data_IF_299927320348
#
_entry.id   IF_299927320348
#
_cell.length_a   1.000
_cell.length_b   1.000
_cell.length_c   1.000
_cell.angle_alpha   90.00
_cell.angle_beta   90.00
_cell.angle_gamma   90.00
#
_symmetry.space_group_name_H-M   'P 1'
#
loop_
_entity.id
_entity.type
_entity.pdbx_description
1 polymer ?
#
# COMPACT_ATOMS: atom_id res chain seq x y z
N UNK A 1 -44.79 12.29 -47.78
CA UNK A 1 -46.58 11.87 -47.07
C UNK A 1 -45.17 11.79 -45.63
N UNK A 2 -45.08 13.16 -45.00
CA UNK A 2 -44.36 13.18 -43.49
C UNK A 2 -45.35 13.07 -42.00
N UNK A 3 -44.48 12.41 -41.97
CA UNK A 3 -44.87 12.32 -40.42
C UNK A 3 -43.95 12.82 -39.19
N UNK A 4 -44.84 13.45 -38.42
CA UNK A 4 -44.25 14.88 -37.37
C UNK A 4 -44.80 13.48 -36.10
N UNK A 5 -43.52 13.78 -34.97
CA UNK A 5 -43.94 13.26 -33.56
C UNK A 5 -43.92 14.33 -32.84
N UNK A 6 -45.07 15.32 -31.94
CA UNK A 6 -44.95 15.68 -31.07
C UNK A 6 -44.76 15.49 -29.65
N UNK A 7 -44.33 15.75 -28.64
CA UNK A 7 -44.17 15.08 -27.26
C UNK A 7 -44.75 16.18 -26.76
N UNK A 8 -46.00 16.32 -25.60
CA UNK A 8 -46.20 16.78 -24.74
C UNK A 8 -45.60 17.08 -23.16
N UNK A 9 -45.32 18.13 -22.87
CA UNK A 9 -45.18 18.40 -21.49
C UNK A 9 -46.14 17.86 -20.57
N UNK A 10 -45.56 17.69 -19.20
CA UNK A 10 -46.41 17.93 -17.55
C UNK A 10 -45.13 18.00 -16.78
N UNK A 11 -45.22 18.84 -16.25
CA UNK A 11 -44.36 19.09 -14.63
C UNK A 11 -45.73 18.49 -13.53
N UNK A 12 -45.07 18.28 -12.56
CA UNK A 12 -45.94 18.08 -11.43
C UNK A 12 -45.18 18.46 -10.70
N UNK A 13 -45.55 19.54 -9.64
CA UNK A 13 -45.10 20.20 -8.53
C UNK A 13 -46.69 20.42 -7.50
N UNK A 14 -46.68 19.61 -6.41
CA UNK A 14 -47.03 20.06 -5.12
C UNK A 14 -47.01 19.42 -3.81
N UNK A 15 -47.05 19.79 -2.90
CA UNK A 15 -46.05 19.59 -1.31
C UNK A 15 -47.02 18.94 -0.29
N UNK A 16 -46.05 18.68 0.38
CA UNK A 16 -46.13 18.27 1.80
C UNK A 16 -47.13 17.04 2.44
N UNK A 17 -47.11 16.08 2.87
CA UNK A 17 -47.89 15.32 4.30
C UNK A 17 -46.63 14.77 5.41
N UNK A 18 -46.23 15.57 6.42
CA UNK A 18 -46.08 15.18 7.53
C UNK A 18 -45.61 13.70 7.70
N UNK A 19 -44.10 13.15 8.49
CA UNK A 19 -44.04 12.93 9.34
C UNK A 19 -43.39 11.32 9.45
N UNK A 20 -41.99 12.00 9.98
CA UNK A 20 -40.92 10.32 10.61
C UNK A 20 -40.08 10.94 11.10
N UNK A 21 -40.21 10.79 12.45
CA UNK A 21 -39.14 11.10 13.36
C UNK A 21 -37.72 10.37 13.33
N UNK A 22 -36.80 11.22 12.93
CA UNK A 22 -35.35 10.61 13.49
C UNK A 22 -35.31 10.30 14.50
N UNK A 23 -35.46 9.02 14.95
CA UNK A 23 -34.72 8.68 16.41
C UNK A 23 -33.22 8.78 15.98
N UNK A 24 -31.97 9.24 17.15
CA UNK A 24 -31.05 9.34 16.56
C UNK A 24 -30.05 8.22 17.21
N UNK A 25 -29.65 6.90 16.42
CA UNK A 25 -28.93 6.13 16.63
C UNK A 25 -27.02 7.01 16.44
N UNK A 26 -26.80 7.87 17.54
CA UNK A 26 -25.21 7.96 17.74
C UNK A 26 -24.51 7.07 17.92
N UNK A 27 -23.98 6.85 16.61
CA UNK A 27 -22.76 5.86 16.54
C UNK A 27 -21.60 5.99 17.86
N UNK A 28 -21.01 4.96 18.19
CA UNK A 28 -20.42 5.11 19.37
C UNK A 28 -18.99 5.74 18.80
N UNK A 29 -19.08 6.64 19.34
CA UNK A 29 -17.42 7.59 19.57
C UNK A 29 -16.57 6.62 19.26
N UNK A 30 -16.02 6.43 17.70
CA UNK A 30 -14.95 5.39 17.54
C UNK A 30 -13.67 6.41 17.58
N UNK A 31 -12.98 6.49 18.95
CA UNK A 31 -11.77 6.47 18.66
C UNK A 31 -10.82 6.54 17.62
N UNK A 32 -10.35 7.92 16.92
CA UNK A 32 -9.91 7.67 15.85
C UNK A 32 -8.23 6.36 16.45
N UNK A 33 -8.43 5.23 15.95
CA UNK A 33 -7.03 4.29 16.27
C UNK A 33 -5.98 4.54 15.20
N UNK A 34 -5.20 4.62 15.53
CA UNK A 34 -3.81 5.35 15.02
C UNK A 34 -3.89 4.03 13.92
N UNK A 35 -4.22 4.60 12.59
CA UNK A 35 -3.93 3.23 11.39
C UNK A 35 -2.68 3.05 11.43
N UNK A 36 -1.88 1.52 11.43
CA UNK A 36 -0.85 0.80 11.63
C UNK A 36 -0.79 1.29 10.29
N UNK A 37 0.87 2.25 9.59
CA UNK A 37 1.49 1.75 9.01
C UNK A 37 2.56 1.05 8.57
N UNK A 38 2.84 0.28 7.77
CA UNK A 38 4.12 -0.58 7.32
C UNK A 38 5.24 0.23 7.53
N UNK A 39 5.88 1.02 7.14
CA UNK A 39 6.70 2.01 7.43
C UNK A 39 7.36 2.60 8.47
N UNK A 40 6.05 2.36 9.79
CA UNK A 40 6.46 2.43 10.94
C UNK A 40 7.47 0.71 11.56
N UNK A 41 7.38 -0.07 10.72
CA UNK A 41 7.87 -1.57 10.88
C UNK A 41 9.11 -1.15 10.60
N UNK A 42 9.73 -0.75 9.88
CA UNK A 42 11.43 -0.70 8.97
C UNK A 42 11.87 0.89 8.66
N UNK A 43 13.20 1.13 9.70
CA UNK A 43 13.69 2.10 10.15
C UNK A 43 15.07 2.46 10.05
N UNK A 44 15.22 1.93 8.64
CA UNK A 44 17.06 2.47 8.27
C UNK A 44 17.43 3.02 7.22
N UNK A 45 16.92 3.61 6.61
CA UNK A 45 17.09 4.51 5.55
C UNK A 45 17.99 6.00 6.47
N UNK A 46 19.22 6.21 6.46
CA UNK A 46 20.02 7.97 6.76
C UNK A 46 19.90 8.87 5.92
N UNK A 47 18.87 8.97 5.13
CA UNK A 47 18.63 10.59 4.40
C UNK A 47 20.21 10.86 2.97
N UNK A 48 20.47 9.52 2.60
CA UNK A 48 21.50 9.84 1.33
C UNK A 48 21.04 10.03 0.18
N UNK A 49 21.73 11.29 -1.14
CA UNK A 49 21.38 11.47 -2.00
C UNK A 49 20.62 10.64 -3.13
N UNK A 50 21.04 8.92 -3.07
CA UNK A 50 21.10 7.77 -3.88
C UNK A 50 19.43 7.24 -3.26
N UNK A 51 18.39 7.00 -3.34
CA UNK A 51 17.26 6.43 -3.16
C UNK A 51 17.28 5.14 -3.75
N UNK A 52 17.68 4.74 -5.14
CA UNK A 52 17.65 3.55 -5.15
C UNK A 52 19.26 2.57 -4.75
N UNK A 53 19.12 1.50 -4.04
CA UNK A 53 20.00 0.71 -3.90
C UNK A 53 19.19 -0.47 -4.63
N UNK A 54 20.57 -1.29 -5.32
CA UNK A 54 20.63 -2.62 -5.61
C UNK A 54 21.76 -3.44 -5.11
N UNK A 55 21.25 -4.23 -5.29
CA UNK A 55 22.20 -5.46 -4.02
C UNK A 55 22.11 -7.24 -4.49
N UNK A 56 23.12 -7.75 -4.12
CA UNK A 56 22.83 -8.95 -4.15
C UNK A 56 22.67 -9.34 -2.66
N UNK A 57 21.62 -10.24 -1.92
CA UNK A 57 21.34 -10.32 -0.84
C UNK A 57 21.12 -11.76 0.13
N UNK A 58 21.84 -12.12 0.83
CA UNK A 58 21.00 -13.90 1.55
C UNK A 58 20.21 -13.30 2.21
N UNK A 59 18.50 -14.22 1.88
CA UNK A 59 17.62 -14.08 2.83
C UNK A 59 17.54 -14.37 4.24
N UNK A 60 17.29 -13.79 5.41
CA UNK A 60 17.85 -13.89 6.53
C UNK A 60 16.36 -14.37 7.06
N UNK A 61 14.97 -13.09 6.79
CA UNK A 61 13.57 -13.36 7.14
C UNK A 61 13.14 -12.96 5.89
N UNK A 62 11.64 -13.44 5.66
CA UNK A 62 10.11 -12.48 5.13
C UNK A 62 9.29 -12.87 5.60
N UNK A 63 8.86 -12.14 6.32
CA UNK A 63 7.42 -11.84 7.63
C UNK A 63 6.44 -11.53 7.04
N UNK A 64 5.08 -11.94 7.14
CA UNK A 64 4.30 -11.62 6.39
C UNK A 64 3.60 -10.71 7.59
N UNK A 65 3.51 -9.33 6.80
CA UNK A 65 2.55 -7.70 7.72
C UNK A 65 1.35 -8.28 7.81
N UNK A 66 0.53 -7.83 8.97
CA UNK A 66 -1.14 -7.70 9.03
C UNK A 66 -1.38 -7.34 8.58
N UNK A 67 -2.53 -7.89 7.26
CA UNK A 67 -3.42 -7.06 6.23
C UNK A 67 -4.33 -5.92 6.81
N UNK A 68 -4.28 -4.79 6.23
CA UNK A 68 -5.24 -3.85 6.72
C UNK A 68 -6.51 -3.79 5.73
N UNK A 69 -8.12 -3.25 6.04
CA UNK A 69 -8.85 -2.94 5.12
C UNK A 69 -8.51 -2.11 3.98
N UNK A 70 -9.09 -2.63 2.48
CA UNK A 70 -8.63 -1.38 1.75
C UNK A 70 -7.03 -1.73 0.85
N UNK A 71 -5.89 -2.32 1.47
CA UNK A 71 -5.30 -2.70 0.85
C UNK A 71 -5.69 -3.88 -0.17
N UNK A 72 -4.98 -3.96 -1.56
CA UNK A 72 -4.85 -4.52 -2.26
C UNK A 72 -3.75 -5.88 -2.47
N UNK A 73 -2.85 -5.13 -1.75
CA UNK A 73 -1.65 -6.15 -1.62
C UNK A 73 -1.28 -6.90 -0.58
N UNK A 74 -1.18 -7.74 -0.12
CA UNK A 74 -0.42 -8.33 0.70
C UNK A 74 1.03 -7.46 1.07
N UNK A 75 1.17 -7.73 2.24
CA UNK A 75 2.59 -6.41 2.81
C UNK A 75 3.53 -7.79 3.40
N UNK A 76 4.82 -7.39 3.48
CA UNK A 76 5.82 -8.22 4.27
C UNK A 76 6.85 -7.10 4.23
N UNK A 77 7.71 -7.55 5.59
CA UNK A 77 8.74 -7.32 6.15
C UNK A 77 10.03 -8.06 6.03
N UNK A 78 10.91 -8.08 4.49
CA UNK A 78 12.20 -8.44 4.64
C UNK A 78 13.43 -8.03 4.84
N UNK A 79 14.18 -9.29 5.45
CA UNK A 79 15.57 -9.14 5.79
C UNK A 79 16.56 -9.57 5.52
N UNK A 80 17.28 -9.45 4.37
CA UNK A 80 18.60 -10.09 3.91
C UNK A 80 20.32 -9.15 4.58
N UNK A 81 20.97 -10.10 4.42
CA UNK A 81 22.45 -9.87 4.46
C UNK A 81 22.90 -9.63 3.03
N UNK A 82 23.49 -8.46 3.01
CA UNK A 82 24.16 -7.85 1.30
C UNK A 82 25.52 -8.31 1.06
N UNK A 83 25.32 -9.10 0.41
CA UNK A 83 26.66 -10.11 0.06
C UNK A 83 27.79 -9.39 -0.65
N UNK A 84 26.57 -8.40 -1.80
CA UNK A 84 27.52 -7.85 -2.80
C UNK A 84 26.58 -6.19 -3.32
N UNK A 85 27.27 -5.08 -3.12
CA UNK A 85 26.81 -3.66 -3.18
C UNK A 85 26.64 -3.73 -4.65
N UNK A 86 25.47 -3.64 -5.44
CA UNK A 86 25.36 -3.70 -7.23
C UNK A 86 25.52 -1.96 -7.82
N UNK A 87 24.28 -1.22 -6.96
CA UNK A 87 24.05 0.28 -7.56
C UNK A 87 23.48 0.88 -5.96
N UNK A 88 24.56 2.01 -5.90
CA UNK A 88 23.83 2.77 -4.53
C UNK A 88 24.75 3.13 -3.51
N UNK A 89 24.12 3.76 -2.40
CA UNK A 89 25.17 3.74 -1.79
C UNK A 89 24.40 3.29 -0.13
N UNK A 90 24.72 1.93 1.08
CA UNK A 90 24.13 1.72 1.70
C UNK A 90 25.31 1.79 2.73
N UNK A 91 25.28 1.44 4.12
CA UNK A 91 26.46 1.54 5.12
C UNK A 91 26.61 0.17 5.64
N UNK A 92 25.49 -0.54 6.30
CA UNK A 92 25.64 -1.50 6.94
C UNK A 92 25.51 -2.53 5.87
N UNK A 93 25.45 -3.85 6.65
CA UNK A 93 25.81 -5.35 6.08
C UNK A 93 24.42 -6.07 5.52
N UNK A 94 23.53 -5.32 6.30
CA UNK A 94 22.32 -5.87 6.60
C UNK A 94 20.92 -4.93 5.90
N UNK A 95 20.14 -5.11 5.44
CA UNK A 95 19.41 -4.33 5.20
C UNK A 95 17.37 -5.36 5.48
N UNK A 96 16.71 -3.83 5.74
CA UNK A 96 15.60 -4.64 6.37
C UNK A 96 14.69 -3.51 4.62
N UNK A 97 13.53 -4.38 4.33
CA UNK A 97 12.76 -3.48 3.33
C UNK A 97 11.09 -4.02 3.69
N UNK A 98 10.02 -3.15 3.24
CA UNK A 98 9.16 -3.30 2.74
C UNK A 98 8.63 -4.10 1.52
N UNK A 99 7.86 -5.48 1.15
CA UNK A 99 7.52 -5.77 -0.12
C UNK A 99 6.02 -5.78 -0.13
N UNK A 100 5.41 -5.42 -1.37
CA UNK A 100 3.77 -5.22 -1.65
C UNK A 100 3.66 -6.41 -2.61
N UNK A 101 2.59 -7.46 -2.65
CA UNK A 101 2.44 -7.86 -3.82
C UNK A 101 1.18 -8.60 -3.74
N UNK A 102 0.25 -8.37 -4.79
CA UNK A 102 -0.86 -8.86 -5.05
C UNK A 102 -1.51 -10.28 -5.11
N UNK A 103 -0.33 -10.75 -5.17
CA UNK A 103 -0.67 -12.82 -5.46
C UNK A 103 -0.03 -13.36 -4.67
N UNK A 104 -0.07 -12.67 -3.23
CA UNK A 104 0.99 -13.35 -1.59
C UNK A 104 2.04 -13.68 -1.95
N UNK A 105 2.94 -14.23 -1.43
CA UNK A 105 4.25 -14.55 -1.30
C UNK A 105 5.12 -13.91 -2.14
N UNK A 106 6.00 -13.14 -2.25
CA UNK A 106 6.61 -12.85 -3.43
C UNK A 106 7.58 -13.88 -3.82
N UNK A 107 7.50 -13.82 -5.50
CA UNK A 107 8.27 -15.37 -6.13
C UNK A 107 9.63 -15.34 -5.45
N UNK A 108 10.47 -13.71 -5.27
CA UNK A 108 11.73 -14.00 -4.82
C UNK A 108 12.56 -14.73 -3.83
N UNK A 109 11.69 -15.36 -3.01
CA UNK A 109 11.25 -15.44 -1.58
C UNK A 109 11.32 -17.37 -2.15
N UNK A 110 11.53 -17.76 -2.55
CA UNK A 110 12.12 -19.44 -3.11
C UNK A 110 13.29 -19.44 -3.66
N UNK A 111 14.26 -17.85 -3.45
CA UNK A 111 15.96 -18.18 -3.52
C UNK A 111 16.45 -17.95 -2.18
N UNK A 112 17.68 -18.86 -1.78
CA UNK A 112 18.82 -18.05 -1.32
C UNK A 112 19.08 -17.06 -1.35
N UNK A 113 19.58 -16.77 -2.14
CA UNK A 113 20.29 -15.54 -3.12
C UNK A 113 19.45 -14.51 -4.16
N UNK A 114 19.56 -13.47 -4.14
CA UNK A 114 18.76 -12.75 -5.11
C UNK A 114 19.14 -11.58 -5.16
N UNK A 115 19.20 -10.61 -6.94
CA UNK A 115 19.31 -9.47 -6.91
C UNK A 115 18.50 -8.73 -6.82
N UNK A 116 17.96 -7.55 -5.73
CA UNK A 116 17.10 -6.63 -5.78
C UNK A 116 17.17 -5.33 -5.78
N UNK A 117 16.33 -4.53 -6.09
CA UNK A 117 15.87 -3.63 -5.92
C UNK A 117 15.11 -2.93 -4.94
N UNK A 118 15.58 -1.83 -4.35
CA UNK A 118 14.57 -0.75 -3.11
C UNK A 118 15.02 0.38 -3.61
N UNK A 119 13.81 1.12 -2.68
CA UNK A 119 14.21 2.70 -2.74
C UNK A 119 13.68 3.24 -2.20
N UNK A 120 14.16 4.38 -1.28
CA UNK A 120 14.15 4.90 -0.04
C UNK A 120 12.81 5.64 -0.51
N UNK A 121 11.59 5.42 0.64
CA UNK A 121 10.73 6.58 0.73
C UNK A 121 10.42 6.48 2.40
N UNK A 122 9.93 7.34 2.49
CA UNK A 122 8.89 7.82 3.77
C UNK A 122 10.39 6.81 5.10
N UNK A 123 11.68 7.80 5.01
CA UNK A 123 12.56 6.63 6.07
C UNK A 123 12.68 4.98 5.88
N UNK A 124 12.00 4.63 5.16
CA UNK A 124 12.45 2.77 5.03
C UNK A 124 12.79 2.34 3.57
N UNK A 125 13.27 1.25 3.12
CA UNK A 125 13.46 1.00 1.42
C UNK A 125 11.99 0.21 1.41
N UNK A 126 11.73 -0.12 0.08
CA UNK A 126 10.73 -0.40 -0.62
C UNK A 126 11.27 -1.50 -1.73
N UNK A 127 10.61 -2.31 -1.97
CA UNK A 127 11.11 -3.72 -2.82
C UNK A 127 10.74 -3.11 -4.42
N UNK A 128 11.61 -2.64 -5.23
CA UNK A 128 11.39 -1.84 -7.16
C UNK A 128 10.55 -3.56 -7.38
N UNK A 129 9.01 -3.52 -7.46
CA UNK A 129 8.41 -4.62 -8.14
C UNK A 129 8.73 -4.62 -9.71
N UNK A 130 8.55 -3.32 -10.51
CA UNK A 130 8.66 -2.91 -11.84
C UNK A 130 9.69 -1.80 -11.91
N UNK A 131 10.65 -2.35 -12.58
CA UNK A 131 11.76 -1.33 -13.17
C UNK A 131 11.08 -1.03 -15.04
#
# INVERSE_FOLDING_TARGET
MNIASGILFATLSLAALTGYSQTGVTSPDMKETKRYKPADSVRNYNGGYNKLFAFVGEMITVDQLPYQPGEFDESFKAKYRILQKVYGKFEGDTIEFLVFDHYGRPPFTRYKNVLLYVFADSGTYVHEKYM
#
